data_IF_524243787934
#
_entry.id   IF_524243787934
#
_cell.length_a   1.000
_cell.length_b   1.000
_cell.length_c   1.000
_cell.angle_alpha   90.00
_cell.angle_beta   90.00
_cell.angle_gamma   90.00
#
_symmetry.space_group_name_H-M   'P 1'
#
loop_
_entity.id
_entity.type
_entity.pdbx_description
1 polymer ?
#
# COMPACT_ATOMS: atom_id res chain seq x y z
N UNK A 1 3.50 41.12 19.99
CA UNK A 1 3.44 39.64 20.95
C UNK A 1 2.80 38.71 20.21
N UNK A 2 3.32 37.74 19.88
CA UNK A 2 2.74 36.34 19.03
C UNK A 2 1.90 35.62 20.45
N UNK A 3 0.10 35.31 20.10
CA UNK A 3 -0.20 35.27 20.61
C UNK A 3 0.43 33.99 21.48
N UNK A 4 0.49 33.18 22.26
CA UNK A 4 0.66 32.14 23.05
C UNK A 4 -0.20 30.94 22.59
N UNK A 5 -2.06 31.43 22.09
CA UNK A 5 -2.89 30.64 21.66
C UNK A 5 -2.53 30.05 19.93
N UNK A 6 -2.16 30.96 19.33
CA UNK A 6 -1.57 30.91 17.80
C UNK A 6 -0.83 30.03 17.93
N UNK A 7 0.32 29.90 18.73
CA UNK A 7 1.53 29.05 19.16
C UNK A 7 1.29 27.54 19.41
N UNK A 8 0.34 27.38 20.35
CA UNK A 8 -0.13 26.24 20.92
C UNK A 8 -1.25 25.43 19.81
N UNK A 9 -1.94 26.18 18.78
CA UNK A 9 -2.47 25.62 17.44
C UNK A 9 -1.89 25.18 17.01
N UNK A 10 -0.79 26.23 16.23
CA UNK A 10 0.44 25.62 15.26
C UNK A 10 1.17 23.84 15.66
N UNK A 11 1.42 24.49 17.05
CA UNK A 11 1.96 23.08 17.64
C UNK A 11 1.10 22.29 17.23
N UNK A 12 -0.25 22.11 17.75
CA UNK A 12 -0.97 20.76 17.60
C UNK A 12 -1.03 20.28 16.37
N UNK A 13 -1.17 21.43 15.35
CA UNK A 13 -1.70 20.72 14.16
C UNK A 13 -0.08 20.21 13.65
N UNK A 14 0.95 20.85 13.87
CA UNK A 14 1.79 20.03 13.26
C UNK A 14 2.41 18.55 13.85
N UNK A 15 1.53 18.19 15.23
CA UNK A 15 1.59 17.10 16.38
C UNK A 15 1.17 16.07 15.30
N UNK A 16 -0.71 16.56 14.94
CA UNK A 16 -1.07 15.83 14.51
C UNK A 16 -0.99 15.68 12.80
N UNK A 17 -0.35 16.25 11.91
CA UNK A 17 0.03 16.04 10.67
C UNK A 17 1.47 15.10 10.78
N UNK A 18 2.30 15.30 11.73
CA UNK A 18 3.79 14.35 11.90
C UNK A 18 3.18 13.02 12.42
N UNK A 19 2.16 12.85 13.20
CA UNK A 19 1.89 11.87 13.77
C UNK A 19 0.95 10.99 12.43
N UNK A 20 -0.20 11.66 11.98
CA UNK A 20 -0.57 11.08 10.72
C UNK A 20 0.50 10.73 9.81
N UNK A 21 1.70 10.96 9.18
CA UNK A 21 2.42 10.49 8.29
C UNK A 21 3.35 9.53 8.93
N UNK A 22 4.21 9.33 10.04
CA UNK A 22 4.40 8.29 10.61
C UNK A 22 3.30 7.21 10.75
N UNK A 23 2.26 7.43 11.12
CA UNK A 23 1.51 6.13 10.49
C UNK A 23 1.20 5.58 9.51
N UNK A 24 0.89 6.57 8.18
CA UNK A 24 0.80 5.56 6.96
C UNK A 24 2.19 5.39 6.43
N UNK A 25 3.47 6.07 6.83
CA UNK A 25 4.55 5.12 6.25
C UNK A 25 4.81 4.03 7.11
N UNK A 26 4.28 3.71 8.14
CA UNK A 26 4.45 2.69 9.26
C UNK A 26 3.71 1.28 8.58
N UNK A 27 2.09 1.90 7.97
CA UNK A 27 1.53 1.19 7.46
C UNK A 27 2.01 0.46 5.98
N UNK A 28 2.22 1.24 5.11
CA UNK A 28 3.35 1.17 3.79
C UNK A 28 4.44 0.22 4.07
N UNK A 29 5.39 0.65 5.03
CA UNK A 29 6.67 -0.18 5.40
C UNK A 29 5.89 -1.31 5.64
N UNK A 30 5.30 -1.70 7.19
CA UNK A 30 4.62 -3.29 7.17
C UNK A 30 4.09 -4.29 6.23
N UNK A 31 3.54 -3.23 4.98
CA UNK A 31 2.58 -4.01 3.81
C UNK A 31 3.62 -4.32 3.19
N UNK A 32 4.92 -3.48 2.99
CA UNK A 32 5.89 -3.77 1.85
C UNK A 32 6.53 -5.39 2.24
N UNK A 33 6.78 -5.11 4.00
CA UNK A 33 7.26 -5.74 4.43
C UNK A 33 6.97 -7.86 4.44
N UNK A 34 5.83 -7.16 4.21
CA UNK A 34 4.80 -8.44 4.62
C UNK A 34 4.53 -9.73 2.85
N UNK A 35 4.37 -8.17 2.09
CA UNK A 35 4.06 -8.84 0.59
C UNK A 35 5.14 -9.09 -0.42
N UNK A 36 6.47 -7.63 0.18
CA UNK A 36 7.85 -7.92 -0.91
C UNK A 36 8.73 -7.83 -0.43
N UNK A 37 8.84 -8.23 1.12
CA UNK A 37 10.79 -8.00 1.37
C UNK A 37 11.44 -9.18 0.97
N UNK A 38 11.00 -10.59 -0.05
CA UNK A 38 12.34 -11.40 -0.29
C UNK A 38 11.92 -11.10 -2.53
N UNK A 39 11.28 -9.70 -2.80
CA UNK A 39 11.20 -9.26 -3.66
C UNK A 39 12.49 -8.55 -4.20
N UNK A 40 12.82 -8.19 -5.21
CA UNK A 40 13.85 -7.07 -5.69
C UNK A 40 12.98 -5.25 -4.79
N UNK A 41 14.05 -4.25 -5.27
CA UNK A 41 13.92 -3.10 -4.93
C UNK A 41 12.16 -2.81 -6.10
N UNK A 42 12.61 -3.22 -7.18
CA UNK A 42 11.67 -3.22 -8.20
C UNK A 42 10.64 -3.85 -7.76
N UNK A 43 10.51 -5.00 -7.57
CA UNK A 43 9.16 -6.02 -6.51
C UNK A 43 8.29 -4.68 -5.68
N UNK A 44 9.25 -4.42 -4.74
CA UNK A 44 8.80 -3.42 -3.30
C UNK A 44 8.25 -2.29 -4.15
N UNK A 45 9.15 -1.44 -4.73
CA UNK A 45 8.60 -0.43 -5.62
C UNK A 45 7.05 -0.73 -6.22
N UNK A 46 6.86 -1.65 -7.00
CA UNK A 46 5.68 -2.12 -7.58
C UNK A 46 4.60 -2.53 -6.77
N UNK A 47 4.63 -2.94 -5.32
CA UNK A 47 3.53 -3.13 -4.17
C UNK A 47 3.40 -1.66 -3.70
N UNK A 48 4.09 -0.78 -3.69
CA UNK A 48 4.18 0.65 -3.03
C UNK A 48 3.25 1.45 -4.39
N UNK A 49 3.19 1.08 -5.36
CA UNK A 49 2.62 1.82 -6.73
C UNK A 49 1.56 1.15 -6.34
N UNK A 50 1.14 -0.02 -6.46
CA UNK A 50 -0.17 -0.15 -6.51
C UNK A 50 -0.94 0.01 -5.05
N UNK A 51 -0.70 -0.17 -4.08
CA UNK A 51 -1.13 0.81 -3.16
C UNK A 51 -0.98 2.28 -3.12
N UNK A 52 -0.31 2.85 -3.54
CA UNK A 52 -0.56 4.25 -4.23
C UNK A 52 -1.51 4.61 -5.06
N UNK A 53 -1.53 4.22 -6.30
CA UNK A 53 -2.67 3.57 -7.23
C UNK A 53 -4.29 3.40 -6.21
N UNK A 54 -3.88 2.89 -5.88
CA UNK A 54 -5.29 2.52 -4.75
C UNK A 54 -5.77 3.88 -3.94
N UNK A 55 -4.80 4.44 -2.95
CA UNK A 55 -5.07 5.45 -2.49
C UNK A 55 -5.61 6.70 -3.49
N UNK A 56 -5.22 6.70 -4.50
CA UNK A 56 -5.72 7.92 -5.75
C UNK A 56 -6.90 7.80 -5.98
N UNK A 57 -7.62 6.50 -6.00
CA UNK A 57 -8.36 6.08 -6.60
C UNK A 57 -9.26 5.86 -5.68
N UNK A 58 -10.96 6.34 -6.77
CA UNK A 58 -12.52 7.19 -6.54
C UNK A 58 -12.80 5.57 -5.78
N UNK A 59 -12.33 4.58 -5.89
CA UNK A 59 -12.98 2.84 -5.51
C UNK A 59 -12.15 2.84 -4.18
N UNK A 60 -11.11 3.53 -3.53
CA UNK A 60 -10.14 2.87 -2.41
C UNK A 60 -10.58 3.96 -1.36
N UNK A 61 -10.10 3.51 0.12
CA UNK A 61 -9.77 4.52 0.93
C UNK A 61 -8.48 5.13 0.14
N UNK A 62 -8.87 7.06 0.82
CA UNK A 62 -7.96 7.56 0.51
C UNK A 62 -6.54 8.20 1.12
N UNK A 63 -6.03 6.96 1.85
CA UNK A 63 -4.76 6.86 2.77
C UNK A 63 -4.31 5.78 2.89
N UNK A 64 -3.06 5.36 3.13
CA UNK A 64 -1.94 4.11 3.10
C UNK A 64 -2.86 3.07 4.45
N UNK A 65 -2.65 3.61 5.53
CA UNK A 65 -3.59 2.58 6.27
C UNK A 65 -4.75 2.22 6.22
N UNK A 66 -5.30 2.43 5.61
CA UNK A 66 -6.91 2.15 5.43
C UNK A 66 -7.21 1.49 4.37
N UNK A 67 -5.96 1.76 2.70
CA UNK A 67 -5.99 0.70 1.70
C UNK A 67 -5.49 -0.93 2.57
N UNK A 68 -4.64 -0.32 3.11
CA UNK A 68 -4.06 -1.44 3.88
C UNK A 68 -5.08 -2.74 4.70
N UNK A 69 -5.92 -1.91 5.56
CA UNK A 69 -6.40 -2.46 6.83
C UNK A 69 -7.62 -2.87 5.86
N UNK A 70 -7.98 -2.61 4.94
CA UNK A 70 -9.68 -3.12 3.94
C UNK A 70 -9.09 -4.44 4.38
N UNK A 71 -10.54 -5.28 4.39
CA UNK A 71 -10.57 -6.28 5.04
C UNK A 71 -10.71 -7.15 3.39
N UNK A 72 -9.76 -8.36 3.46
CA UNK A 72 -9.68 -8.89 2.61
C UNK A 72 -8.37 -9.00 1.23
N UNK A 73 -8.13 -8.01 1.69
CA UNK A 73 -6.79 -7.46 0.31
C UNK A 73 -5.47 -7.65 0.74
N UNK A 74 -5.23 -8.09 1.59
CA UNK A 74 -3.92 -8.42 2.02
C UNK A 74 -4.35 -9.70 3.33
N UNK A 75 -3.50 -10.58 3.34
CA UNK A 75 -3.73 -11.86 3.89
C UNK A 75 -3.24 -11.73 5.33
N UNK A 76 -2.06 -10.95 5.51
CA UNK A 76 -1.40 -10.78 7.09
C UNK A 76 -2.05 -9.80 7.74
N UNK A 77 -2.71 -9.28 7.37
CA UNK A 77 -3.74 -8.13 8.16
C UNK A 77 -5.06 -8.85 8.73
N UNK A 78 -5.24 -10.16 8.16
CA UNK A 78 -6.93 -10.92 8.62
C UNK A 78 -6.56 -12.18 8.96
N UNK A 79 -5.06 -12.52 9.22
CA UNK A 79 -4.41 -14.06 9.39
C UNK A 79 -4.17 -14.66 10.95
N UNK A 80 -5.15 -13.60 11.71
CA UNK A 80 -4.80 -13.67 13.37
C UNK A 80 -3.64 -14.04 13.82
N UNK A 81 -2.29 -13.86 13.23
CA UNK A 81 -0.80 -13.54 13.44
C UNK A 81 -0.29 -12.34 14.22
N UNK A 82 0.51 -12.42 14.93
CA UNK A 82 1.53 -10.90 15.38
C UNK A 82 1.95 -10.33 14.03
N UNK A 83 1.71 -9.23 13.63
CA UNK A 83 2.13 -8.32 12.88
C UNK A 83 3.72 -7.44 12.84
N UNK A 84 4.29 -8.54 13.35
CA UNK A 84 5.86 -7.87 13.93
C UNK A 84 7.06 -8.39 12.92
N UNK A 85 7.85 -7.84 12.19
CA UNK A 85 8.84 -7.96 11.57
C UNK A 85 9.85 -8.62 12.31
N UNK A 86 10.02 -9.68 11.54
CA UNK A 86 11.06 -10.68 12.63
C UNK A 86 12.51 -10.72 11.49
N UNK A 87 12.71 -9.88 10.67
CA UNK A 87 13.74 -9.39 10.18
C UNK A 87 14.39 -7.75 10.45
N UNK A 88 14.58 -7.25 11.35
CA UNK A 88 14.88 -6.14 11.53
C UNK A 88 15.57 -5.05 10.44
N UNK A 89 16.59 -5.74 10.02
CA UNK A 89 17.19 -5.13 8.95
C UNK A 89 17.22 -5.11 8.09
N UNK A 90 15.96 -5.94 7.35
CA UNK A 90 15.37 -5.50 6.26
C UNK A 90 13.85 -4.87 6.24
N UNK A 91 13.17 -4.92 7.18
CA UNK A 91 12.11 -4.06 7.95
C UNK A 91 13.18 -2.13 7.98
N UNK A 92 14.43 -2.18 8.51
CA UNK A 92 14.51 -0.94 8.98
C UNK A 92 14.85 -0.23 7.35
N UNK A 93 15.78 -0.65 6.50
CA UNK A 93 15.55 -0.18 4.94
C UNK A 93 13.93 -0.33 4.28
N UNK A 94 13.40 -1.00 4.62
CA UNK A 94 11.76 -0.76 4.01
C UNK A 94 11.07 0.51 4.40
N UNK A 95 11.37 0.54 6.02
CA UNK A 95 11.60 1.98 6.53
C UNK A 95 11.63 2.67 5.96
N UNK A 96 13.02 2.80 5.19
CA UNK A 96 13.57 4.01 4.79
C UNK A 96 13.08 4.33 3.30
N UNK A 97 12.94 3.08 2.26
CA UNK A 97 12.01 3.40 1.51
C UNK A 97 11.07 3.71 1.38
N UNK A 98 10.19 3.60 2.17
CA UNK A 98 8.69 4.06 2.67
C UNK A 98 8.68 5.35 3.25
N UNK A 99 9.28 5.79 3.54
CA UNK A 99 9.77 7.08 4.07
C UNK A 99 9.97 7.86 2.98
N UNK A 100 10.64 7.39 2.26
CA UNK A 100 11.11 8.32 0.90
C UNK A 100 9.85 8.67 -0.20
N UNK A 101 9.27 7.07 -0.56
CA UNK A 101 8.35 6.94 -1.29
C UNK A 101 6.92 7.26 -0.94
N UNK A 102 6.96 8.04 0.37
CA UNK A 102 5.98 8.69 1.05
C UNK A 102 5.77 10.10 0.36
N UNK A 103 6.64 10.34 0.83
CA UNK A 103 7.10 11.67 0.46
C UNK A 103 7.35 12.18 -1.32
N UNK A 104 7.68 11.30 -1.77
CA UNK A 104 8.72 11.71 -3.12
C UNK A 104 7.81 10.64 -3.99
N UNK A 105 6.84 10.07 -3.58
CA UNK A 105 5.74 8.75 -4.93
C UNK A 105 5.89 9.35 -5.94
N UNK A 106 5.15 10.54 -6.29
CA UNK A 106 5.22 11.35 -8.19
C UNK A 106 6.46 11.33 -8.78
N UNK A 107 7.75 10.68 -8.49
CA UNK A 107 9.11 11.22 -8.79
C UNK A 107 9.36 9.37 -9.40
N UNK A 108 8.48 8.63 -8.94
CA UNK A 108 9.01 7.06 -8.80
C UNK A 108 8.22 6.61 -11.00
N UNK A 109 9.44 6.42 -11.33
CA UNK A 109 8.60 5.60 -12.80
C UNK A 109 7.53 5.03 -11.78
N UNK A 110 6.18 4.81 -12.93
CA UNK A 110 5.05 4.14 -12.47
C UNK A 110 5.18 2.74 -13.42
N UNK A 111 5.82 1.80 -12.91
CA UNK A 111 6.51 0.65 -13.21
C UNK A 111 5.04 -0.48 -13.58
N UNK A 112 4.25 -0.10 -13.41
CA UNK A 112 2.66 -1.48 -13.47
C UNK A 112 1.82 -0.89 -13.56
N UNK A 113 1.65 0.21 -14.74
CA UNK A 113 0.73 0.66 -15.69
C UNK A 113 -0.33 1.13 -15.00
N UNK A 114 -0.07 1.81 -13.65
CA UNK A 114 -1.43 2.35 -13.08
C UNK A 114 -2.22 0.65 -12.27
N UNK A 115 -1.62 -0.57 -12.36
CA UNK A 115 -2.00 -1.44 -11.59
C UNK A 115 -2.88 -1.44 -10.11
N UNK A 116 -4.23 -1.83 -9.82
CA UNK A 116 -4.95 -1.62 -8.98
C UNK A 116 -4.66 -2.94 -8.03
N UNK A 117 -4.77 -3.88 -8.59
CA UNK A 117 -4.54 -5.38 -8.40
C UNK A 117 -3.21 -6.16 -8.53
N UNK A 118 -2.89 -6.96 -7.30
CA UNK A 118 -1.63 -7.78 -7.95
C UNK A 118 -1.90 -9.29 -7.36
N UNK A 119 -1.24 -10.32 -7.72
CA UNK A 119 -1.29 -11.67 -7.51
C UNK A 119 0.26 -12.01 -7.16
N UNK A 120 0.46 -13.13 -6.73
CA UNK A 120 2.12 -14.00 -6.45
C UNK A 120 1.22 -14.77 -7.63
N UNK A 121 2.62 -15.54 -8.39
CA UNK A 121 2.16 -16.51 -9.42
C UNK A 121 1.66 -18.13 -9.25
N UNK A 122 1.84 -18.15 -8.00
CA UNK A 122 0.68 -19.92 -7.37
C UNK A 122 -0.33 -19.17 -7.07
N UNK A 123 -0.85 -17.91 -6.91
CA UNK A 123 -2.10 -17.44 -6.47
C UNK A 123 -3.13 -17.58 -7.81
N UNK A 124 -4.03 -18.00 -7.57
CA UNK A 124 -5.48 -18.06 -8.70
C UNK A 124 -7.10 -17.59 -7.93
N UNK A 125 -6.80 -15.75 -8.05
CA UNK A 125 -7.94 -14.83 -8.03
C UNK A 125 -9.18 -14.83 -8.30
N UNK A 126 -10.32 -15.05 -7.73
CA UNK A 126 -11.20 -15.50 -8.56
C UNK A 126 -11.99 -14.29 -9.25
N UNK A 127 -11.39 -13.31 -9.28
CA UNK A 127 -11.17 -11.44 -10.02
C UNK A 127 -10.71 -12.03 -11.25
N UNK A 128 -9.77 -12.67 -11.51
CA UNK A 128 -8.83 -13.39 -12.23
C UNK A 128 -9.20 -12.98 -14.01
N UNK A 129 -10.31 -13.87 -14.18
CA UNK A 129 -10.99 -13.82 -15.27
C UNK A 129 -11.63 -12.14 -15.93
N UNK A 130 -12.03 -11.37 -14.84
CA UNK A 130 -12.28 -10.33 -15.17
C UNK A 130 -11.38 -9.42 -15.22
N UNK A 131 -9.91 -9.64 -15.33
CA UNK A 131 -9.04 -8.75 -15.31
C UNK A 131 -8.37 -8.62 -16.56
N UNK A 132 -7.49 -7.79 -16.76
CA UNK A 132 -6.46 -7.18 -17.95
C UNK A 132 -4.64 -7.35 -17.11
N UNK A 133 -4.41 -7.80 -17.39
CA UNK A 133 -2.78 -8.30 -17.37
C UNK A 133 -1.88 -7.25 -17.50
N UNK A 134 -1.29 -6.30 -16.75
CA UNK A 134 -0.31 -5.21 -17.41
C UNK A 134 1.08 -5.66 -17.38
N UNK A 135 1.51 -5.83 -16.28
CA UNK A 135 3.23 -6.07 -16.11
C UNK A 135 3.05 -7.39 -15.38
N UNK A 136 4.36 -7.86 -15.33
CA UNK A 136 4.95 -9.12 -14.01
C UNK A 136 6.40 -8.87 -13.93
N UNK A 137 6.57 -9.02 -11.84
CA UNK A 137 7.61 -7.72 -11.89
C UNK A 137 8.08 -8.99 -10.65
N UNK A 138 8.82 -9.59 -10.83
CA UNK A 138 9.76 -11.09 -9.73
C UNK A 138 8.49 -12.12 -9.90
N UNK A 139 7.69 -12.32 -9.06
CA UNK A 139 7.07 -13.27 -8.66
C UNK A 139 5.45 -12.19 -8.82
N UNK A 140 5.16 -11.51 -9.19
CA UNK A 140 3.86 -10.59 -9.05
C UNK A 140 3.64 -10.93 -10.31
N UNK A 141 2.27 -10.34 -10.45
CA UNK A 141 1.28 -10.53 -11.81
C UNK A 141 0.68 -8.89 -11.47
N UNK A 142 0.84 -8.17 -12.14
CA UNK A 142 -0.16 -6.94 -12.28
C UNK A 142 -1.38 -6.69 -13.06
N UNK A 143 -2.41 -5.98 -12.40
CA UNK A 143 -3.64 -6.08 -13.18
C UNK A 143 -4.16 -4.85 -13.09
N UNK A 144 -5.29 -4.42 -14.35
CA UNK A 144 -6.43 -3.69 -14.09
C UNK A 144 -7.64 -4.36 -13.86
N UNK A 145 -8.41 -4.12 -13.01
CA UNK A 145 -9.63 -4.58 -12.43
C UNK A 145 -11.01 -3.70 -12.71
N UNK A 146 -11.87 -3.32 -13.14
CA UNK A 146 -12.85 -2.55 -13.05
C UNK A 146 -13.86 -3.44 -11.92
N UNK A 147 -13.55 -2.16 -10.64
CA UNK A 147 -14.64 -2.90 -9.19
C UNK A 147 -15.96 -3.12 -9.62
N UNK A 148 -16.72 -2.68 -10.62
CA UNK A 148 -17.93 -2.61 -11.07
C UNK A 148 -18.03 -3.72 -11.70
N UNK A 149 -17.37 -4.29 -12.63
CA UNK A 149 -17.56 -5.75 -13.25
C UNK A 149 -16.95 -7.07 -12.97
N UNK A 150 -16.77 -6.65 -11.83
CA UNK A 150 -15.97 -8.19 -11.16
C UNK A 150 -17.60 -8.84 -10.88
N UNK A 151 -16.97 -10.25 -11.25
CA UNK A 151 -18.47 -11.12 -11.47
C UNK A 151 -18.18 -12.15 -9.59
N UNK A 152 -17.47 -12.53 -9.63
CA UNK A 152 -17.16 -13.10 -8.71
C UNK A 152 -17.39 -12.65 -7.24
N UNK A 153 -17.29 -11.31 -7.29
CA UNK A 153 -17.82 -10.33 -6.01
C UNK A 153 -19.02 -10.18 -6.02
N UNK A 154 -20.39 -9.71 -7.51
CA UNK A 154 -21.11 -9.97 -7.35
C UNK A 154 -22.24 -11.65 -6.82
N UNK A 155 -21.95 -12.65 -7.26
CA UNK A 155 -21.75 -13.83 -6.25
C UNK A 155 -22.07 -14.01 -4.92
N UNK A 156 -21.61 -12.89 -4.10
CA UNK A 156 -21.45 -12.83 -2.85
C UNK A 156 -22.04 -12.36 -1.81
N UNK A 157 -23.11 -11.89 -2.90
CA UNK A 157 -24.29 -10.77 -1.93
C UNK A 157 -25.74 -11.63 -2.36
#
# INVERSE_FOLDING_TARGET
MINKLFLLISFIIYCNITFASESEIKCLADNLYFEARGESIEGQLAVALVTFHRVQSTYFPNNYCEVIWQKGQFEWTNDGKLDYPKDIKTYQKIVSFSKDFYYNSKKYPDIVDKALFYHANYVKPCWLPDSKLLSIIGDHLFYYVDPNGVSCWKKKK
#
